data_IF_482913286044
#
_entry.id   IF_482913286044
#
_cell.length_a   1.000
_cell.length_b   1.000
_cell.length_c   1.000
_cell.angle_alpha   90.00
_cell.angle_beta   90.00
_cell.angle_gamma   90.00
#
_symmetry.space_group_name_H-M   'P 1'
#
loop_
_entity.id
_entity.type
_entity.pdbx_description
1 polymer ?
#
# COMPACT_ATOMS: atom_id res chain seq x y z
N UNK A 1 24.47 -26.65 -3.21
CA UNK A 1 24.57 -25.62 -3.71
C UNK A 1 23.94 -24.56 -2.51
N UNK A 2 25.09 -23.37 -3.16
CA UNK A 2 25.39 -22.25 -2.25
C UNK A 2 24.33 -21.43 -2.15
N UNK A 3 23.83 -21.35 -0.91
CA UNK A 3 22.77 -20.38 -0.56
C UNK A 3 23.31 -18.93 -0.42
N UNK A 4 23.05 -17.88 -1.71
CA UNK A 4 23.07 -16.56 -1.48
C UNK A 4 22.66 -16.27 -0.59
N UNK A 5 23.71 -15.59 0.67
CA UNK A 5 23.36 -15.06 2.12
C UNK A 5 22.69 -13.34 1.43
N UNK A 6 21.26 -13.52 1.91
CA UNK A 6 20.40 -12.34 1.40
C UNK A 6 20.52 -11.21 2.68
N UNK A 7 20.33 -9.82 2.00
CA UNK A 7 20.77 -8.56 2.59
C UNK A 7 19.74 -8.42 3.71
N UNK A 8 20.58 -8.13 5.14
CA UNK A 8 19.00 -8.09 6.22
C UNK A 8 18.38 -6.29 5.94
N UNK A 9 16.80 -6.42 6.53
CA UNK A 9 16.59 -5.40 6.40
C UNK A 9 15.42 -5.38 7.54
N UNK A 10 15.45 -4.52 7.92
CA UNK A 10 14.45 -4.09 9.57
C UNK A 10 12.63 -4.04 8.86
N UNK A 11 12.44 -3.48 7.74
CA UNK A 11 11.10 -3.40 7.17
C UNK A 11 11.13 -3.54 5.13
N UNK A 12 10.17 -4.52 4.86
CA UNK A 12 10.01 -4.84 3.72
C UNK A 12 9.65 -3.37 3.01
N UNK A 13 8.88 -3.05 3.26
CA UNK A 13 8.37 -1.97 2.82
C UNK A 13 8.93 -0.76 2.28
N UNK A 14 10.43 -0.81 2.92
CA UNK A 14 11.52 0.34 2.29
C UNK A 14 12.26 -0.51 0.73
N UNK A 15 12.44 -1.89 1.23
CA UNK A 15 12.86 -2.58 -0.43
C UNK A 15 12.09 -2.38 -1.33
N UNK A 16 10.41 -2.75 -1.33
CA UNK A 16 9.68 -2.49 -2.11
C UNK A 16 9.71 -1.06 -2.62
N UNK A 17 9.91 -0.72 -2.53
CA UNK A 17 9.48 1.08 -2.26
C UNK A 17 10.96 1.77 -3.89
N UNK A 18 12.09 1.20 -3.24
CA UNK A 18 13.36 1.18 -3.54
C UNK A 18 12.97 0.38 -5.12
N UNK A 19 12.61 -0.74 -5.36
CA UNK A 19 12.36 -2.01 -6.17
C UNK A 19 11.34 -0.94 -7.26
N UNK A 20 10.24 -0.52 -6.55
CA UNK A 20 9.30 0.39 -7.32
C UNK A 20 9.96 1.69 -8.22
N UNK A 21 10.47 2.88 -7.50
CA UNK A 21 11.18 3.63 -7.86
C UNK A 21 12.19 3.70 -8.81
N UNK A 22 12.71 2.20 -8.60
CA UNK A 22 13.86 2.12 -9.89
C UNK A 22 13.58 1.37 -11.14
N UNK A 23 12.21 1.35 -11.02
CA UNK A 23 11.09 0.25 -12.06
C UNK A 23 11.97 -0.93 -12.35
N UNK A 24 12.29 -1.74 -11.24
CA UNK A 24 13.02 -2.91 -11.90
C UNK A 24 11.91 -4.01 -11.79
N UNK A 25 12.33 -5.12 -13.05
CA UNK A 25 11.66 -6.18 -13.08
C UNK A 25 12.52 -7.24 -12.86
N UNK A 26 11.85 -8.44 -12.08
CA UNK A 26 12.58 -9.05 -11.34
C UNK A 26 11.73 -9.87 -10.03
N UNK A 27 12.72 -10.68 -9.40
CA UNK A 27 11.96 -12.03 -8.18
C UNK A 27 12.58 -11.34 -7.12
N UNK A 28 11.68 -10.87 -6.13
CA UNK A 28 12.35 -10.43 -4.69
C UNK A 28 11.57 -11.71 -3.75
N UNK A 29 12.96 -12.29 -3.34
CA UNK A 29 12.57 -13.52 -2.49
C UNK A 29 12.29 -13.08 -0.98
N UNK A 30 11.89 -13.17 0.49
CA UNK A 30 11.68 -12.29 1.41
C UNK A 30 11.84 -13.51 2.18
N UNK A 31 12.95 -13.91 3.34
CA UNK A 31 12.71 -14.75 4.26
C UNK A 31 12.86 -13.99 5.89
N UNK A 32 12.61 -14.65 6.87
CA UNK A 32 11.98 -14.29 7.77
C UNK A 32 12.09 -15.57 8.70
N UNK A 33 12.47 -15.34 9.87
CA UNK A 33 12.62 -16.26 11.39
C UNK A 33 14.37 -17.17 10.94
N UNK A 34 14.22 -18.29 11.85
CA UNK A 34 15.65 -19.13 12.10
C UNK A 34 14.91 -20.28 11.90
N UNK A 35 15.89 -21.04 11.20
CA UNK A 35 15.59 -22.70 10.89
C UNK A 35 14.51 -23.27 11.14
N UNK A 36 13.81 -23.26 11.87
CA UNK A 36 12.54 -24.28 11.70
C UNK A 36 11.19 -23.37 11.10
N UNK A 37 11.23 -22.10 11.83
CA UNK A 37 10.12 -21.57 11.82
C UNK A 37 10.09 -20.14 10.30
N UNK A 38 11.01 -20.67 9.63
CA UNK A 38 11.70 -19.82 8.86
C UNK A 38 10.04 -19.61 7.49
N UNK A 39 9.82 -18.57 7.69
CA UNK A 39 8.55 -18.03 6.45
C UNK A 39 9.22 -17.26 5.51
N UNK A 40 9.15 -17.79 4.15
CA UNK A 40 9.33 -17.65 3.21
C UNK A 40 8.29 -16.69 1.88
N UNK A 41 8.61 -15.55 1.37
CA UNK A 41 7.91 -14.52 0.54
C UNK A 41 8.46 -14.54 -0.58
N UNK A 42 7.34 -14.68 -1.79
CA UNK A 42 7.87 -13.80 -2.85
C UNK A 42 6.83 -13.31 -3.87
N UNK A 43 8.09 -12.21 -4.05
CA UNK A 43 7.58 -10.73 -4.70
C UNK A 43 7.66 -10.70 -6.15
N UNK A 44 6.88 -10.92 -7.04
CA UNK A 44 7.48 -10.62 -9.05
C UNK A 44 7.10 -9.28 -9.08
N UNK A 45 7.92 -8.67 -9.46
CA UNK A 45 8.12 -7.39 -10.13
C UNK A 45 8.18 -7.13 -11.77
N UNK A 46 7.38 -6.51 -12.90
CA UNK A 46 7.24 -6.39 -13.48
C UNK A 46 7.59 -4.59 -14.09
N UNK A 47 8.56 -3.79 -14.37
CA UNK A 47 8.67 -2.38 -14.80
C UNK A 47 8.74 -1.52 -13.47
N UNK A 48 8.99 -2.01 -12.22
CA UNK A 48 8.32 -1.52 -10.66
C UNK A 48 7.31 -2.17 -10.67
N UNK A 49 6.20 -2.84 -11.42
CA UNK A 49 4.70 -2.92 -10.74
C UNK A 49 4.61 -4.35 -10.02
N UNK A 50 4.07 -4.86 -8.82
CA UNK A 50 4.25 -6.11 -8.51
C UNK A 50 3.03 -6.79 -9.32
N UNK A 51 3.31 -7.89 -10.02
CA UNK A 51 2.48 -8.43 -10.76
C UNK A 51 2.18 -9.81 -9.87
N UNK A 52 2.64 -10.72 -9.30
CA UNK A 52 2.59 -11.73 -8.04
C UNK A 52 3.15 -11.99 -7.00
N UNK A 53 2.32 -12.24 -5.72
CA UNK A 53 3.12 -12.29 -4.87
C UNK A 53 2.33 -13.54 -3.74
N UNK A 54 3.19 -14.33 -2.94
CA UNK A 54 3.29 -15.67 -2.68
C UNK A 54 3.88 -15.73 -0.90
N UNK A 55 3.09 -16.41 -0.36
CA UNK A 55 3.68 -16.19 1.04
C UNK A 55 3.20 -17.65 2.11
N UNK A 56 4.37 -18.32 1.74
CA UNK A 56 3.59 -19.79 1.91
C UNK A 56 2.45 -20.24 1.21
N UNK A 57 1.09 -20.88 1.69
CA UNK A 57 0.33 -20.76 1.32
C UNK A 57 -0.84 -20.00 0.91
N UNK A 58 -0.61 -18.90 1.41
CA UNK A 58 -0.91 -17.36 0.81
C UNK A 58 -0.81 -16.88 -0.72
N UNK A 59 -1.22 -16.25 -1.59
CA UNK A 59 -1.57 -15.78 -3.01
C UNK A 59 -2.30 -14.18 -2.78
N UNK A 60 -1.53 -13.68 -3.51
CA UNK A 60 -1.83 -12.14 -4.48
C UNK A 60 -1.80 -11.00 -2.86
N UNK A 61 -3.07 -10.36 -3.03
CA UNK A 61 -3.46 -9.57 -1.95
C UNK A 61 -3.18 -9.70 -0.49
N UNK A 62 -3.90 -11.15 0.17
CA UNK A 62 -3.57 -12.23 1.50
C UNK A 62 -1.82 -12.26 1.69
N UNK A 63 -1.32 -12.45 0.65
CA UNK A 63 0.15 -12.91 0.95
C UNK A 63 0.62 -11.54 1.14
N UNK A 64 0.67 -10.38 0.19
CA UNK A 64 1.15 -9.30 0.43
C UNK A 64 0.75 -8.61 1.49
N UNK A 65 -0.23 -8.26 2.45
CA UNK A 65 -0.64 -8.08 3.43
C UNK A 65 0.13 -8.55 4.74
N UNK A 66 0.40 -9.91 4.50
CA UNK A 66 0.42 -10.88 5.61
C UNK A 66 2.58 -10.58 5.44
N UNK A 67 3.15 -10.39 4.19
CA UNK A 67 4.95 -9.73 3.99
C UNK A 67 4.74 -8.15 4.70
N UNK A 68 3.80 -7.16 4.42
CA UNK A 68 3.75 -6.19 5.09
C UNK A 68 3.85 -5.74 6.50
N UNK A 69 3.16 -6.77 7.64
CA UNK A 69 3.40 -7.03 8.99
C UNK A 69 4.55 -7.86 9.56
N UNK A 70 5.22 -8.12 8.18
CA UNK A 70 6.96 -8.70 8.95
C UNK A 70 7.76 -7.68 9.48
N UNK A 71 8.42 -7.79 10.15
CA UNK A 71 9.43 -7.05 11.28
C UNK A 71 10.86 -7.25 10.30
N UNK A 72 12.36 -7.58 11.01
CA UNK A 72 13.13 -7.74 10.48
C UNK A 72 13.34 -9.30 10.07
N UNK A 73 13.80 -9.35 8.52
CA UNK A 73 14.15 -10.02 7.62
C UNK A 73 15.35 -9.68 6.64
N UNK A 74 15.13 -10.93 5.71
CA UNK A 74 16.34 -11.04 4.43
C UNK A 74 16.12 -11.15 3.58
N UNK A 75 16.63 -10.59 2.13
CA UNK A 75 15.55 -10.74 1.00
C UNK A 75 17.11 -10.91 -0.11
N UNK A 76 16.50 -11.45 -1.18
CA UNK A 76 17.10 -11.59 -2.25
C UNK A 76 16.53 -11.25 -3.67
N UNK A 77 17.01 -10.30 -4.32
CA UNK A 77 16.25 -9.78 -5.31
C UNK A 77 17.63 -10.44 -6.48
N UNK A 78 16.62 -11.23 -7.69
CA UNK A 78 17.35 -11.96 -8.39
C UNK A 78 16.16 -11.11 -9.92
N UNK A 79 17.20 -10.29 -10.77
CA UNK A 79 16.87 -9.59 -12.13
C UNK A 79 16.32 -10.57 -12.80
N UNK A 80 14.98 -10.55 -13.53
CA UNK A 80 14.89 -11.71 -14.27
C UNK A 80 14.42 -11.07 -15.76
N UNK A 81 15.41 -9.27 -16.10
CA UNK A 81 15.10 -9.09 -17.40
C UNK A 81 16.79 -9.95 -17.85
N UNK A 82 16.07 -11.01 -18.75
CA UNK A 82 16.92 -11.52 -19.80
C UNK A 82 16.08 -10.24 -20.93
N UNK A 83 17.29 -8.90 -20.54
CA UNK A 83 17.06 -7.74 -21.93
C UNK A 83 18.66 -8.40 -22.23
N UNK A 84 17.89 -9.28 -23.39
CA UNK A 84 18.79 -9.30 -24.64
C UNK A 84 19.33 -7.75 -25.07
N UNK A 85 21.12 -7.55 -24.53
CA UNK A 85 21.47 -6.48 -24.53
C UNK A 85 21.63 -6.50 -26.14
N UNK A 86 20.91 -5.24 -26.38
CA UNK A 86 20.67 -4.99 -27.87
C UNK A 86 22.23 -4.79 -28.49
N UNK A 87 23.10 -5.44 -29.01
CA UNK A 87 24.19 -4.85 -29.71
C UNK A 87 25.73 -5.76 -28.84
N UNK A 88 25.59 -6.50 -28.28
CA UNK A 88 27.23 -7.10 -29.03
C UNK A 88 27.05 -7.14 -30.42
N UNK A 89 27.59 -6.49 -30.75
CA UNK A 89 28.17 -6.72 -32.47
C UNK A 89 29.05 -8.12 -32.70
N UNK A 90 27.56 -9.00 -33.19
CA UNK A 90 27.74 -10.18 -33.84
C UNK A 90 28.65 -10.34 -34.56
N UNK A 91 30.09 -10.34 -34.55
CA UNK A 91 30.72 -10.55 -35.62
C UNK A 91 30.62 -11.72 -37.08
N UNK A 92 30.04 -10.89 -38.02
CA UNK A 92 29.48 -11.75 -39.18
C UNK A 92 30.70 -12.89 -39.65
N UNK A 93 29.67 -13.87 -39.18
CA UNK A 93 29.87 -15.18 -39.84
C UNK A 93 29.38 -15.21 -40.79
N UNK A 94 30.14 -15.47 -42.35
CA UNK A 94 29.48 -15.55 -43.69
C UNK A 94 28.51 -16.45 -43.89
N UNK A 95 27.14 -16.45 -43.83
CA UNK A 95 25.74 -16.91 -44.67
C UNK A 95 26.16 -18.07 -45.91
N UNK A 96 26.13 -19.13 -46.20
CA UNK A 96 26.06 -20.16 -47.78
C UNK A 96 24.59 -19.38 -47.85
N UNK A 97 24.53 -19.31 -49.09
CA UNK A 97 23.16 -19.37 -49.79
C UNK A 97 22.42 -20.49 -49.76
N UNK A 98 21.04 -20.28 -49.72
CA UNK A 98 20.19 -20.98 -50.09
C UNK A 98 18.18 -19.94 -49.66
N UNK A 99 18.12 -19.51 -50.20
CA UNK A 99 17.01 -19.85 -51.43
C UNK A 99 15.80 -20.42 -51.73
N UNK A 100 14.67 -19.73 -51.74
CA UNK A 100 13.15 -20.58 -52.54
C UNK A 100 12.24 -21.08 -51.03
N UNK A 101 11.17 -20.27 -51.01
CA UNK A 101 10.09 -19.77 -51.69
C UNK A 101 9.04 -19.04 -50.65
N UNK A 102 7.92 -18.95 -51.20
CA UNK A 102 6.99 -17.97 -51.31
C UNK A 102 5.56 -17.48 -50.21
N UNK A 103 5.27 -16.16 -49.48
CA UNK A 103 4.28 -15.69 -49.49
C UNK A 103 2.74 -16.72 -49.66
N UNK A 104 1.91 -16.60 -48.25
CA UNK A 104 0.59 -16.75 -48.40
C UNK A 104 -0.02 -15.86 -47.17
N UNK A 105 -0.66 -14.81 -47.52
CA UNK A 105 -1.67 -13.85 -47.30
C UNK A 105 -2.59 -14.27 -46.33
N UNK A 106 -2.91 -12.86 -45.51
CA UNK A 106 -3.90 -12.51 -44.78
C UNK A 106 -4.67 -13.75 -43.78
N UNK A 107 -5.24 -12.70 -42.68
CA UNK A 107 -6.66 -12.96 -42.54
C UNK A 107 -6.89 -11.74 -40.92
N UNK A 108 -7.75 -10.83 -41.29
CA UNK A 108 -7.92 -10.20 -40.29
C UNK A 108 -9.25 -11.08 -39.12
N UNK A 109 -8.96 -11.08 -37.91
CA UNK A 109 -10.04 -11.35 -36.93
C UNK A 109 -9.84 -10.38 -35.58
N UNK A 110 -10.98 -9.51 -35.66
CA UNK A 110 -12.44 -8.99 -35.43
C UNK A 110 -12.25 -9.08 -33.88
N UNK A 111 -12.61 -7.80 -33.52
CA UNK A 111 -13.03 -7.27 -32.15
C UNK A 111 -14.25 -8.35 -31.47
N UNK A 112 -14.27 -9.02 -30.83
CA UNK A 112 -15.31 -9.46 -30.03
C UNK A 112 -15.58 -8.43 -28.69
N UNK A 113 -16.19 -7.79 -28.72
CA UNK A 113 -16.72 -7.04 -27.54
C UNK A 113 -17.79 -8.00 -26.88
N UNK A 114 -17.89 -8.52 -25.97
CA UNK A 114 -18.83 -9.54 -25.37
C UNK A 114 -19.33 -8.65 -23.84
N UNK A 115 -20.61 -7.86 -24.23
CA UNK A 115 -21.64 -7.13 -23.37
C UNK A 115 -22.28 -8.54 -22.57
N UNK A 116 -21.64 -8.86 -21.47
CA UNK A 116 -22.29 -9.40 -20.07
C UNK A 116 -23.23 -8.65 -19.51
N UNK A 117 -24.75 -8.80 -19.49
CA UNK A 117 -25.53 -8.67 -18.34
C UNK A 117 -26.08 -10.15 -17.64
N UNK A 118 -25.43 -10.32 -16.53
CA UNK A 118 -26.08 -10.85 -15.30
C UNK A 118 -26.44 -9.78 -14.26
N UNK A 119 -27.59 -10.16 -14.09
CA UNK A 119 -28.50 -9.59 -12.75
C UNK A 119 -28.20 -10.81 -12.26
N UNK A 120 -27.99 -10.71 -10.75
CA UNK A 120 -28.49 -11.61 -9.38
C UNK A 120 -28.42 -10.64 -8.32
N UNK A 121 -29.43 -10.28 -7.95
CA UNK A 121 -30.27 -9.65 -6.65
C UNK A 121 -29.93 -11.19 -5.87
N UNK A 122 -29.24 -10.82 -4.88
CA UNK A 122 -28.97 -12.04 -3.32
C UNK A 122 -29.04 -11.20 -2.44
N UNK A 123 -30.45 -10.90 -1.94
CA UNK A 123 -30.75 -10.44 -0.77
C UNK A 123 -29.96 -11.46 0.24
N UNK A 124 -29.22 -10.94 1.11
CA UNK A 124 -28.97 -11.96 2.27
C UNK A 124 -29.81 -11.53 3.83
N UNK A 125 -30.52 -12.33 3.93
CA UNK A 125 -31.49 -12.72 4.53
C UNK A 125 -30.95 -12.27 6.09
N UNK A 126 -31.75 -11.31 6.85
CA UNK A 126 -31.94 -11.48 8.28
C UNK A 126 -31.63 -12.63 8.99
N UNK A 127 -31.00 -13.35 9.47
CA UNK A 127 -31.29 -14.53 10.48
C UNK A 127 -31.44 -13.90 11.33
N UNK A 128 -32.07 -14.84 12.58
CA UNK A 128 -33.34 -14.45 13.60
C UNK A 128 -31.82 -14.40 14.63
N UNK A 129 -32.03 -13.27 15.67
CA UNK A 129 -31.43 -13.01 17.25
C UNK A 129 -31.51 -13.62 18.06
N UNK A 130 -30.50 -14.90 18.21
CA UNK A 130 -29.91 -15.43 19.44
C UNK A 130 -30.21 -15.00 20.70
N UNK A 131 -31.39 -15.14 21.60
CA UNK A 131 -31.53 -14.69 22.64
C UNK A 131 -30.59 -14.73 23.64
N UNK A 132 -29.60 -13.95 23.75
CA UNK A 132 -28.57 -13.95 25.31
C UNK A 132 -29.43 -14.40 26.43
N UNK A 133 -28.95 -15.46 27.00
CA UNK A 133 -29.25 -16.23 28.62
C UNK A 133 -28.63 -15.16 29.49
N UNK A 134 -29.73 -14.37 30.46
CA UNK A 134 -29.39 -13.93 31.31
C UNK A 134 -28.44 -14.26 32.62
N UNK A 135 -27.52 -15.00 32.75
CA UNK A 135 -26.53 -15.24 33.87
C UNK A 135 -26.17 -13.89 35.31
N UNK A 136 -26.83 -14.40 36.10
CA UNK A 136 -26.37 -13.60 37.10
C UNK A 136 -24.81 -12.74 37.32
N UNK A 137 -25.46 -11.18 37.10
CA UNK A 137 -24.05 -10.68 37.64
C UNK A 137 -23.03 -10.91 38.69
N UNK A 138 -22.23 -10.98 38.80
CA UNK A 138 -20.73 -10.65 39.43
C UNK A 138 -20.86 -9.18 40.55
N UNK A 139 -20.81 -9.22 41.87
CA UNK A 139 -20.64 -7.78 42.39
C UNK A 139 -20.03 -7.13 41.58
N UNK A 140 -19.94 -5.82 41.41
CA UNK A 140 -19.35 -4.91 40.83
C UNK A 140 -17.82 -4.41 41.77
N UNK A 141 -16.71 -4.37 41.85
CA UNK A 141 -15.69 -3.84 42.80
C UNK A 141 -15.94 -2.42 42.53
N UNK A 142 -16.23 -1.80 44.13
CA UNK A 142 -16.31 -0.23 44.05
C UNK A 142 -14.58 0.56 43.23
N UNK A 143 -15.71 1.68 42.38
CA UNK A 143 -14.69 1.85 42.33
C UNK A 143 -13.56 3.11 43.12
N UNK A 144 -12.57 2.11 43.07
CA UNK A 144 -11.13 3.02 43.68
C UNK A 144 -10.91 4.32 42.88
N UNK A 145 -11.78 5.61 43.42
CA UNK A 145 -11.54 6.83 43.28
C UNK A 145 -9.98 7.15 42.55
N UNK A 146 -9.18 6.74 41.36
CA UNK A 146 -8.26 7.29 41.05
C UNK A 146 -8.36 8.99 40.71
N UNK A 147 -8.13 10.05 41.68
CA UNK A 147 -7.77 10.98 41.20
C UNK A 147 -7.74 11.27 40.39
N UNK A 148 -7.92 11.12 39.21
CA UNK A 148 -8.29 11.67 37.65
C UNK A 148 -7.90 13.17 37.60
N UNK A 149 -7.00 13.69 37.38
CA UNK A 149 -6.93 15.07 36.94
C UNK A 149 -8.58 15.75 36.15
N UNK A 150 -8.79 16.53 36.96
CA UNK A 150 -10.41 17.15 35.71
C UNK A 150 -10.29 17.26 34.69
N UNK A 151 -10.48 16.43 33.40
CA UNK A 151 -10.65 17.41 32.31
C UNK A 151 -12.04 16.82 31.87
N UNK A 152 -12.82 17.15 32.24
CA UNK A 152 -14.51 17.18 32.27
C UNK A 152 -14.98 17.85 31.29
N UNK A 153 -14.07 18.97 31.25
CA UNK A 153 -14.67 20.70 30.47
C UNK A 153 -13.41 20.22 29.32
N UNK A 154 -14.45 19.94 27.98
CA UNK A 154 -14.17 20.45 26.98
C UNK A 154 -12.89 19.53 26.08
N UNK A 155 -13.12 18.35 25.56
CA UNK A 155 -12.32 17.62 24.73
C UNK A 155 -12.18 18.20 23.29
N UNK A 156 -12.39 19.94 23.63
CA UNK A 156 -11.72 20.53 22.31
C UNK A 156 -9.94 21.21 22.34
N UNK A 157 -9.13 19.93 21.94
CA UNK A 157 -7.88 20.67 21.64
C UNK A 157 -8.00 21.24 21.20
N UNK A 158 -6.54 21.93 20.93
CA UNK A 158 -6.63 23.18 19.86
C UNK A 158 -6.80 22.51 18.66
N UNK A 159 -7.77 23.76 17.89
CA UNK A 159 -8.31 23.03 16.42
C UNK A 159 -7.30 24.16 15.51
N UNK A 160 -6.71 23.47 14.99
CA UNK A 160 -5.73 23.29 13.93
C UNK A 160 -6.80 24.73 12.65
N UNK A 161 -6.08 25.63 12.45
CA UNK A 161 -6.50 27.01 11.42
C UNK A 161 -5.37 27.12 10.16
N UNK A 162 -6.04 27.51 9.57
CA UNK A 162 -5.35 28.06 7.86
C UNK A 162 -5.18 29.68 8.09
N UNK A 163 -3.49 29.44 8.39
CA UNK A 163 -3.04 30.91 8.11
C UNK A 163 -3.19 31.53 6.88
N UNK A 164 -3.34 31.15 5.97
CA UNK A 164 -3.17 31.16 4.44
C UNK A 164 -4.84 31.14 3.73
N UNK A 165 -5.29 31.64 2.82
CA UNK A 165 -6.57 31.76 2.08
C UNK A 165 -5.98 30.55 1.13
N UNK A 166 -7.76 29.99 0.82
CA UNK A 166 -7.41 28.47 0.37
C UNK A 166 -6.59 28.38 -0.71
N UNK A 167 -6.75 29.32 -1.83
CA UNK A 167 -6.34 29.49 -2.87
C UNK A 167 -4.47 29.42 -3.09
N UNK A 168 -4.22 30.31 -1.84
CA UNK A 168 -2.61 30.61 -2.08
C UNK A 168 -2.31 29.42 -1.37
N UNK A 169 -2.71 28.62 -0.34
CA UNK A 169 -1.73 27.53 0.40
C UNK A 169 -2.14 26.44 -0.62
N UNK A 170 -3.16 26.16 -1.24
CA UNK A 170 -3.51 25.07 -2.68
C UNK A 170 -2.20 25.40 -3.37
N UNK A 171 -1.83 26.93 -3.82
CA UNK A 171 -0.81 26.91 -4.84
C UNK A 171 0.60 26.90 -4.02
N UNK A 172 0.75 27.07 -2.86
CA UNK A 172 2.27 26.96 -1.87
C UNK A 172 1.95 24.59 -1.84
N UNK A 173 1.06 24.26 -1.43
CA UNK A 173 0.86 22.83 -1.50
C UNK A 173 1.52 22.52 -3.21
N UNK A 174 0.93 22.95 -4.18
CA UNK A 174 1.38 22.46 -5.45
C UNK A 174 2.97 22.71 -6.07
N UNK A 175 3.36 23.67 -5.29
CA UNK A 175 5.10 24.26 -5.23
C UNK A 175 5.81 23.20 -4.80
N UNK A 176 5.21 22.51 -3.30
CA UNK A 176 6.07 21.34 -2.39
C UNK A 176 5.84 20.09 -2.77
N UNK A 177 5.32 19.56 -3.87
CA UNK A 177 4.40 18.93 -5.00
C UNK A 177 3.71 17.70 -3.94
N UNK A 178 3.11 18.28 -2.51
CA UNK A 178 2.86 17.34 -1.63
C UNK A 178 1.41 16.42 -2.35
N UNK A 179 0.78 15.05 -1.92
CA UNK A 179 0.12 14.22 -2.01
C UNK A 179 -1.02 14.97 -2.04
N UNK A 180 -2.01 14.02 -3.05
CA UNK A 180 -3.62 14.40 -2.68
C UNK A 180 -4.28 14.68 -1.35
N UNK A 181 -4.03 13.67 -0.76
CA UNK A 181 -4.30 13.27 0.93
C UNK A 181 -3.97 15.01 1.51
N UNK A 182 -2.57 15.40 1.26
CA UNK A 182 -2.41 16.77 2.31
C UNK A 182 -3.68 18.23 2.07
N UNK A 183 -3.77 17.84 0.13
CA UNK A 183 -4.40 19.02 0.10
C UNK A 183 -6.27 18.58 0.51
N UNK A 184 -6.36 17.59 0.74
CA UNK A 184 -7.45 17.38 1.22
C UNK A 184 -8.15 17.76 2.42
N UNK A 185 -6.74 17.29 3.27
CA UNK A 185 -6.52 17.70 4.80
C UNK A 185 -6.53 19.40 4.85
N UNK A 186 -6.03 20.16 3.85
CA UNK A 186 -6.33 21.47 4.23
C UNK A 186 -7.12 21.60 3.93
N UNK A 187 -8.07 21.66 2.72
CA UNK A 187 -9.40 21.75 2.38
C UNK A 187 -10.24 21.41 3.61
N UNK A 188 -9.93 20.56 4.70
CA UNK A 188 -11.00 20.27 5.83
C UNK A 188 -10.65 21.65 6.84
N UNK A 189 -9.44 21.67 6.66
CA UNK A 189 -8.80 23.09 8.04
C UNK A 189 -9.72 24.03 7.83
N UNK A 190 -10.63 24.31 8.73
CA UNK A 190 -11.44 25.43 8.45
C UNK A 190 -11.85 26.25 9.80
N UNK A 191 -11.27 25.27 11.06
CA UNK A 191 -10.87 26.44 12.35
C UNK A 191 -12.05 25.38 12.65
N UNK A 192 -13.05 24.63 12.36
CA UNK A 192 -14.41 23.94 12.67
C UNK A 192 -13.48 22.53 13.44
N UNK A 193 -13.01 22.25 12.66
CA UNK A 193 -12.70 20.64 12.52
C UNK A 193 -11.73 20.36 13.74
N UNK A 194 -11.75 19.58 14.77
CA UNK A 194 -11.06 19.28 15.54
C UNK A 194 -10.27 17.92 15.00
N UNK A 195 -9.15 17.77 15.60
CA UNK A 195 -8.45 16.50 15.60
C UNK A 195 -9.24 15.06 15.14
N UNK A 196 -10.27 14.62 16.09
CA UNK A 196 -10.81 13.40 16.35
C UNK A 196 -11.80 13.59 14.95
N UNK A 197 -12.37 14.78 14.93
CA UNK A 197 -13.06 15.14 13.16
C UNK A 197 -12.26 14.43 11.83
N UNK A 198 -11.66 15.34 11.97
CA UNK A 198 -10.38 15.26 10.54
C UNK A 198 -10.17 13.54 10.88
N UNK A 199 -9.59 13.09 11.36
CA UNK A 199 -9.48 11.27 11.52
C UNK A 199 -10.77 10.39 10.72
N UNK A 200 -11.77 11.26 11.52
CA UNK A 200 -13.27 10.33 10.69
C UNK A 200 -13.72 10.80 9.67
N UNK A 201 -12.87 12.17 8.89
CA UNK A 201 -14.00 12.38 7.65
C UNK A 201 -12.74 11.98 7.08
N UNK A 202 -11.75 11.70 7.31
CA UNK A 202 -10.10 11.38 6.46
C UNK A 202 -10.26 10.05 5.81
N UNK A 203 -10.89 9.46 6.71
CA UNK A 203 -11.36 7.90 7.26
C UNK A 203 -10.00 7.57 7.12
N UNK A 204 -8.82 7.82 7.92
CA UNK A 204 -7.38 7.77 8.23
C UNK A 204 -7.06 7.32 9.56
N UNK A 205 -5.47 6.77 9.58
CA UNK A 205 -5.45 6.33 11.08
C UNK A 205 -4.83 7.75 11.41
N UNK A 206 -4.85 8.07 12.76
CA UNK A 206 -4.64 9.25 13.90
C UNK A 206 -3.38 9.24 13.35
N UNK A 207 -2.01 8.54 13.13
CA UNK A 207 -0.51 8.77 13.02
C UNK A 207 -0.30 9.12 11.61
N UNK A 208 -1.22 8.88 10.82
CA UNK A 208 -0.99 9.35 9.15
C UNK A 208 -1.71 10.93 9.43
N UNK A 209 -2.91 11.10 10.05
CA UNK A 209 -3.51 12.35 9.60
C UNK A 209 -2.41 13.62 10.84
N UNK A 210 -1.84 13.08 11.78
CA UNK A 210 -0.93 13.61 11.91
C UNK A 210 0.49 13.83 11.88
N UNK A 211 0.68 13.07 10.78
CA UNK A 211 2.09 13.07 10.45
C UNK A 211 1.10 14.12 9.11
N UNK A 212 0.06 13.89 8.38
CA UNK A 212 0.01 15.46 7.63
C UNK A 212 0.09 16.50 8.00
N UNK A 213 -1.05 16.58 9.07
CA UNK A 213 -0.71 18.10 10.11
C UNK A 213 0.75 18.65 10.15
N UNK A 214 1.54 17.68 10.50
CA UNK A 214 2.87 18.17 10.90
C UNK A 214 3.57 18.83 9.38
N UNK A 215 3.07 17.93 8.30
CA UNK A 215 3.68 18.94 7.07
C UNK A 215 3.46 19.55 6.67
N UNK A 216 2.05 20.21 7.08
CA UNK A 216 1.16 21.42 7.05
C UNK A 216 1.81 22.36 7.60
N UNK A 217 2.12 22.48 8.81
CA UNK A 217 2.67 23.51 9.60
C UNK A 217 4.48 23.79 9.37
N UNK A 218 5.01 22.79 8.83
CA UNK A 218 6.19 23.08 8.45
C UNK A 218 6.25 23.68 6.99
N UNK A 219 5.05 23.80 6.31
CA UNK A 219 5.31 24.25 4.93
C UNK A 219 4.33 25.63 5.40
N UNK A 220 3.59 26.28 7.36
CA UNK A 220 3.82 27.37 7.53
C UNK A 220 2.36 27.86 6.77
N UNK A 221 1.67 26.78 6.38
CA UNK A 221 -0.04 27.37 5.92
C UNK A 221 -0.82 26.83 7.30
N UNK A 222 -0.66 26.32 7.84
CA UNK A 222 -1.43 25.98 9.00
C UNK A 222 -0.73 26.03 10.67
N UNK A 223 -1.62 26.47 11.17
CA UNK A 223 -1.15 27.01 12.38
C UNK A 223 -1.96 25.96 13.53
N UNK A 224 -1.42 25.72 15.01
CA UNK A 224 -2.75 25.74 16.47
C UNK A 224 -3.54 26.72 17.10
#
# INVERSE_FOLDING_TARGET
MSQKRGIATDQINNVLQVIELGRKTGRLTVERGEAEQQEKGEIVFSNGHIVDVHCGQLSGMAAFNQLQTWGPCRFVFVNNSTEQAPGALQEYSPLTTRENSPRTTGSMTTIQRDTQPNKTTQRQSTGPLSAFSTGPLPPKPAPMQQSGTGWAGDNRGPTPRRTSPADEGLARLAQFQVSRQHRQCYLLIDGRHSFAELIRLMNRTPGEVQQILQDLINIGIVQY
#
